data_IF_959229099793
#
_entry.id   IF_959229099793
#
_cell.length_a   1.000
_cell.length_b   1.000
_cell.length_c   1.000
_cell.angle_alpha   90.00
_cell.angle_beta   90.00
_cell.angle_gamma   90.00
#
_symmetry.space_group_name_H-M   'P 1'
#
loop_
_entity.id
_entity.type
_entity.pdbx_description
1 polymer ?
#
# COMPACT_ATOMS: atom_id res chain seq x y z
N UNK A 1 -5.08 -17.22 7.06
CA UNK A 1 -5.43 -18.50 6.75
C UNK A 1 -4.23 -19.71 6.71
N UNK A 2 -4.97 -20.48 7.33
CA UNK A 2 -3.70 -22.03 7.31
C UNK A 2 -4.25 -23.00 7.73
N UNK A 3 -4.02 -24.19 8.34
CA UNK A 3 -4.65 -25.14 9.16
C UNK A 3 -5.18 -25.14 10.00
N UNK A 4 -5.99 -25.83 10.44
CA UNK A 4 -6.68 -25.55 11.66
C UNK A 4 -5.67 -25.68 12.99
N UNK A 5 -5.31 -26.53 13.09
CA UNK A 5 -3.73 -27.08 13.51
C UNK A 5 -2.75 -25.39 13.72
N UNK A 6 -2.58 -25.39 12.87
CA UNK A 6 -1.40 -24.00 12.75
C UNK A 6 -2.50 -22.81 13.56
N UNK A 7 -3.34 -22.32 13.02
CA UNK A 7 -4.45 -21.52 13.68
C UNK A 7 -4.36 -21.36 15.06
N UNK A 8 -4.54 -22.71 15.54
CA UNK A 8 -4.49 -23.01 17.10
C UNK A 8 -3.69 -22.80 17.93
N UNK A 9 -2.40 -23.54 17.45
CA UNK A 9 -1.43 -23.00 18.10
C UNK A 9 -0.63 -21.63 17.59
N UNK A 10 -0.91 -21.26 17.07
CA UNK A 10 -0.28 -19.19 16.99
C UNK A 10 -1.44 -18.63 17.84
N UNK A 11 -2.50 -19.13 17.85
CA UNK A 11 -3.57 -18.17 18.62
C UNK A 11 -2.87 -18.65 20.47
N UNK A 12 -2.10 -19.82 20.75
CA UNK A 12 -2.15 -20.01 22.04
C UNK A 12 0.27 -19.80 22.20
N UNK A 13 0.42 -19.54 21.03
CA UNK A 13 2.00 -19.16 21.08
C UNK A 13 2.35 -17.51 20.66
N UNK A 14 1.50 -17.01 19.55
CA UNK A 14 1.83 -16.08 19.69
C UNK A 14 1.42 -14.81 20.71
N UNK A 15 2.46 -14.49 21.33
CA UNK A 15 2.24 -12.89 22.31
C UNK A 15 1.88 -11.87 21.73
N UNK A 16 2.00 -11.62 20.63
CA UNK A 16 1.23 -10.12 20.01
C UNK A 16 -0.24 -10.59 20.03
N UNK A 17 -0.70 -11.71 19.44
CA UNK A 17 -2.22 -12.23 19.65
C UNK A 17 -2.80 -11.94 20.99
N UNK A 18 -1.80 -13.12 22.24
CA UNK A 18 -2.16 -13.33 23.30
C UNK A 18 -2.26 -11.89 24.27
N UNK A 19 -1.33 -11.21 24.20
CA UNK A 19 -1.09 -9.97 24.91
C UNK A 19 -1.74 -8.35 24.62
N UNK A 20 -2.71 -8.57 23.69
CA UNK A 20 -2.83 -7.12 23.00
C UNK A 20 -4.11 -7.35 23.31
N UNK A 21 -5.09 -6.44 22.93
CA UNK A 21 -6.92 -6.10 23.02
C UNK A 21 -7.37 -6.66 21.36
N UNK A 22 -8.42 -7.19 21.23
CA UNK A 22 -8.90 -7.58 20.22
C UNK A 22 -9.17 -6.41 19.11
N UNK A 23 -9.55 -6.77 17.77
CA UNK A 23 -10.18 -5.36 17.04
C UNK A 23 -11.29 -4.92 17.56
N UNK A 24 -11.85 -4.07 17.55
CA UNK A 24 -13.26 -3.26 17.72
C UNK A 24 -14.35 -4.29 17.03
N UNK A 25 -15.52 -4.06 17.48
CA UNK A 25 -16.82 -4.69 16.63
C UNK A 25 -16.77 -4.00 15.10
N UNK A 26 -16.70 -2.36 14.93
CA UNK A 26 -16.63 -1.81 13.79
C UNK A 26 -15.77 -2.05 13.20
N UNK A 27 -14.77 -1.92 13.44
CA UNK A 27 -13.43 -2.19 12.58
C UNK A 27 -13.52 -4.00 12.06
N UNK A 28 -14.17 -5.07 12.83
CA UNK A 28 -14.24 -6.44 12.34
C UNK A 28 -15.26 -6.37 10.89
N UNK A 29 -16.31 -5.63 11.56
CA UNK A 29 -17.10 -5.52 10.44
C UNK A 29 -17.20 -5.16 9.15
N UNK A 30 -16.39 -3.60 9.44
CA UNK A 30 -15.65 -2.84 7.97
C UNK A 30 -15.06 -3.76 7.09
N UNK A 31 -14.39 -4.83 7.70
CA UNK A 31 -13.01 -5.64 7.25
C UNK A 31 -13.63 -6.97 6.85
N UNK A 32 -15.31 -7.37 7.32
CA UNK A 32 -15.68 -8.80 6.61
C UNK A 32 -16.60 -8.12 5.41
N UNK A 33 -17.13 -7.01 5.51
CA UNK A 33 -18.06 -6.03 4.27
C UNK A 33 -16.77 -5.74 3.19
N UNK A 34 -15.77 -5.20 3.40
CA UNK A 34 -14.33 -4.94 2.46
C UNK A 34 -14.09 -6.60 1.80
N UNK A 35 -14.09 -7.43 2.38
CA UNK A 35 -13.61 -8.56 2.11
C UNK A 35 -14.59 -9.05 1.12
N UNK A 36 -15.92 -9.32 1.71
CA UNK A 36 -17.26 -9.40 1.02
C UNK A 36 -17.08 -8.71 -0.70
N UNK A 37 -17.12 -7.24 -0.74
CA UNK A 37 -16.89 -5.81 -1.90
C UNK A 37 -16.02 -6.99 -2.75
N UNK A 38 -14.83 -7.22 -2.22
CA UNK A 38 -13.47 -7.67 -3.18
C UNK A 38 -13.76 -8.84 -3.83
N UNK A 39 -14.08 -9.79 -3.13
CA UNK A 39 -14.65 -11.50 -3.13
C UNK A 39 -15.76 -11.46 -4.49
N UNK A 40 -16.69 -10.68 -4.42
CA UNK A 40 -17.90 -10.53 -5.56
C UNK A 40 -17.76 -9.94 -7.09
N UNK A 41 -16.35 -9.06 -6.96
CA UNK A 41 -16.01 -8.65 -8.17
C UNK A 41 -14.65 -8.18 -8.23
N UNK A 42 -14.32 -8.65 -9.53
CA UNK A 42 -12.65 -7.62 -9.70
C UNK A 42 -12.92 -6.29 -10.45
N UNK A 43 -14.05 -5.43 -10.63
CA UNK A 43 -14.38 -4.38 -11.57
C UNK A 43 -13.28 -3.32 -10.50
N UNK A 44 -12.91 -3.32 -9.11
CA UNK A 44 -12.33 -2.15 -9.05
C UNK A 44 -10.77 -2.86 -8.61
N UNK A 45 -10.22 -4.18 -8.69
CA UNK A 45 -8.84 -4.39 -8.84
C UNK A 45 -8.22 -4.70 -10.79
N UNK A 46 -9.29 -4.18 -11.22
CA UNK A 46 -9.28 -3.90 -13.04
C UNK A 46 -8.98 -2.80 -13.17
N UNK A 47 -9.66 -1.99 -12.66
CA UNK A 47 -9.65 -0.34 -12.58
C UNK A 47 -8.58 0.50 -11.93
N UNK A 48 -8.19 -0.39 -10.50
CA UNK A 48 -6.90 -0.24 -10.27
C UNK A 48 -5.69 -0.27 -11.28
N UNK A 49 -5.20 -1.61 -11.45
CA UNK A 49 -4.54 -1.90 -12.99
C UNK A 49 -4.34 -0.89 -14.27
N UNK A 50 -5.91 -0.64 -14.71
CA UNK A 50 -5.80 0.48 -15.47
C UNK A 50 -5.19 1.62 -15.39
N UNK A 51 -5.96 2.63 -14.37
CA UNK A 51 -4.86 3.35 -13.72
C UNK A 51 -3.56 3.13 -13.73
N UNK A 52 -2.84 2.50 -12.95
CA UNK A 52 -1.52 1.92 -12.73
C UNK A 52 -0.78 2.23 -13.82
N UNK A 53 -1.42 1.49 -14.90
CA UNK A 53 -0.64 1.52 -16.40
C UNK A 53 -0.46 2.78 -16.89
N UNK A 54 -1.92 3.68 -16.85
CA UNK A 54 -1.64 4.60 -17.34
C UNK A 54 -1.14 5.77 -16.78
N UNK A 55 -0.63 5.94 -15.24
CA UNK A 55 -0.08 6.49 -14.35
C UNK A 55 1.41 6.37 -14.61
N UNK A 56 1.84 5.19 -14.68
CA UNK A 56 2.98 4.97 -15.01
C UNK A 56 3.51 5.00 -16.77
N UNK A 57 2.79 5.30 -17.45
CA UNK A 57 3.02 5.37 -19.02
C UNK A 57 3.67 6.77 -18.74
N UNK A 58 2.73 7.62 -18.26
CA UNK A 58 2.90 9.50 -18.18
C UNK A 58 4.14 9.25 -17.68
N UNK A 59 4.24 9.31 -16.67
CA UNK A 59 5.72 9.41 -16.06
C UNK A 59 6.90 9.16 -16.62
N UNK A 60 6.44 7.75 -16.89
CA UNK A 60 8.00 6.99 -18.06
C UNK A 60 8.22 7.78 -19.04
N UNK A 61 6.51 8.39 -20.14
CA UNK A 61 6.54 9.38 -21.12
C UNK A 61 7.19 10.91 -20.58
N UNK A 62 7.26 11.60 -19.33
CA UNK A 62 7.91 12.76 -18.94
C UNK A 62 9.28 12.55 -18.55
N UNK A 63 10.11 11.06 -18.69
CA UNK A 63 11.48 11.24 -18.77
C UNK A 63 11.36 10.69 -16.45
N UNK A 64 10.36 10.41 -15.74
CA UNK A 64 10.65 10.34 -14.43
C UNK A 64 11.33 8.69 -13.99
N UNK A 65 12.36 8.41 -13.53
CA UNK A 65 12.59 7.27 -13.05
C UNK A 65 11.44 6.79 -11.97
N UNK A 66 10.83 5.37 -12.71
CA UNK A 66 9.66 4.74 -11.73
C UNK A 66 10.49 3.31 -11.12
N UNK A 67 11.48 3.42 -11.91
CA UNK A 67 12.53 1.66 -11.40
C UNK A 67 11.27 1.10 -12.39
N UNK A 68 11.30 -0.40 -11.71
CA UNK A 68 11.07 -1.87 -12.89
C UNK A 68 9.54 -2.53 -12.49
N UNK A 69 9.07 -1.49 -11.51
CA UNK A 69 7.71 -2.22 -10.81
C UNK A 69 6.44 -2.82 -11.80
N UNK A 70 6.39 -3.96 -11.12
CA UNK A 70 5.38 -4.55 -11.78
C UNK A 70 3.98 -4.48 -11.30
N UNK A 71 3.98 -3.94 -10.00
CA UNK A 71 2.42 -3.95 -9.21
C UNK A 71 1.93 -2.57 -9.49
N UNK A 72 0.74 -2.36 -8.77
CA UNK A 72 0.13 -1.13 -8.91
C UNK A 72 0.81 -0.18 -8.11
N UNK A 73 2.19 -0.13 -7.03
CA UNK A 73 2.88 1.09 -6.56
C UNK A 73 3.63 1.17 -7.77
N UNK A 74 3.57 2.32 -8.12
CA UNK A 74 4.75 3.59 -9.08
C UNK A 74 5.70 4.21 -8.14
N UNK A 75 7.39 3.78 -7.70
CA UNK A 75 7.34 4.75 -7.14
C UNK A 75 8.56 6.39 -8.16
N UNK A 76 8.79 6.82 -7.27
CA UNK A 76 9.28 7.97 -8.69
C UNK A 76 10.83 8.21 -7.90
N UNK A 77 11.83 7.83 -8.27
CA UNK A 77 12.90 8.51 -7.69
C UNK A 77 13.64 9.12 -7.76
N UNK A 78 13.95 10.07 -6.76
CA UNK A 78 14.45 11.20 -7.04
C UNK A 78 15.88 11.15 -6.27
N UNK A 79 16.21 9.94 -5.76
CA UNK A 79 17.65 9.97 -4.92
C UNK A 79 18.04 10.33 -4.01
N UNK A 80 18.26 11.98 -3.76
CA UNK A 80 18.32 12.86 -2.41
C UNK A 80 17.49 12.87 -2.11
N UNK A 81 17.78 12.71 -0.43
CA UNK A 81 16.54 12.49 0.67
C UNK A 81 16.11 14.26 0.70
N UNK A 82 16.74 15.18 0.86
CA UNK A 82 16.34 16.06 0.78
C UNK A 82 15.53 17.16 -0.24
N UNK A 83 16.20 16.83 -1.40
CA UNK A 83 15.20 16.75 -2.68
C UNK A 83 14.03 15.96 -2.76
N UNK A 84 13.98 14.74 -2.42
CA UNK A 84 12.89 14.29 -2.38
C UNK A 84 11.44 14.80 -1.28
N UNK A 85 12.04 15.50 -0.03
CA UNK A 85 11.23 15.94 0.78
C UNK A 85 10.39 17.38 -0.11
N UNK A 86 11.73 18.16 0.20
CA UNK A 86 11.37 19.06 -0.64
C UNK A 86 9.47 18.74 -1.85
N UNK A 87 10.24 18.26 -2.53
CA UNK A 87 9.20 17.57 -4.01
C UNK A 87 8.00 17.11 -3.29
N UNK A 88 8.27 16.51 -2.45
CA UNK A 88 6.88 15.86 -1.67
C UNK A 88 5.78 17.58 -1.24
N UNK A 89 6.60 18.20 -0.17
CA UNK A 89 6.26 19.35 -0.09
C UNK A 89 5.69 20.12 -1.57
N UNK A 90 6.05 20.48 -2.57
CA UNK A 90 5.63 21.32 -3.47
C UNK A 90 4.37 20.93 -4.14
N UNK A 91 4.36 19.04 -4.32
CA UNK A 91 3.35 18.35 -4.81
C UNK A 91 1.89 18.47 -3.66
N UNK A 92 2.17 18.88 -2.62
CA UNK A 92 1.67 18.92 -1.63
C UNK A 92 0.54 20.52 -1.56
N UNK A 93 1.82 21.57 -2.08
CA UNK A 93 0.78 22.84 -2.35
C UNK A 93 0.57 22.37 -3.65
N UNK A 94 0.63 22.06 -4.58
CA UNK A 94 -0.28 21.81 -5.80
C UNK A 94 -0.95 20.64 -5.46
N UNK A 95 -1.84 20.43 -4.33
CA UNK A 95 -2.76 19.46 -4.38
C UNK A 95 -2.99 18.33 -4.28
N UNK A 96 -1.31 17.66 -4.71
CA UNK A 96 -1.15 16.13 -4.55
C UNK A 96 -0.79 15.52 -3.26
N UNK A 97 -0.70 14.91 -2.72
CA UNK A 97 -0.32 14.29 -1.40
C UNK A 97 0.89 13.10 -2.11
N UNK A 98 1.79 12.98 -2.40
CA UNK A 98 2.26 12.02 -2.27
C UNK A 98 3.97 12.15 -1.38
N UNK A 99 4.14 11.47 -0.56
CA UNK A 99 4.99 11.67 0.88
C UNK A 99 6.29 11.10 0.24
N UNK A 100 6.89 12.07 0.30
CA UNK A 100 8.64 11.51 0.43
C UNK A 100 9.58 10.83 0.89
N UNK A 101 9.89 9.29 0.56
CA UNK A 101 10.40 8.43 1.42
C UNK A 101 11.84 8.00 1.71
N UNK A 102 12.50 8.68 2.47
CA UNK A 102 14.16 8.20 3.06
C UNK A 102 14.64 7.10 3.92
N UNK A 103 15.68 6.61 4.25
CA UNK A 103 16.41 6.31 5.19
C UNK A 103 15.74 6.46 6.57
N UNK A 104 15.14 5.65 7.59
CA UNK A 104 15.88 3.82 7.10
C UNK A 104 15.02 3.06 6.31
N UNK A 105 13.64 3.89 5.91
CA UNK A 105 12.58 3.10 4.73
C UNK A 105 13.00 2.72 4.31
N UNK A 106 14.07 3.08 3.01
CA UNK A 106 14.78 2.94 1.60
C UNK A 106 16.33 3.35 2.24
N UNK A 107 17.05 2.54 0.93
CA UNK A 107 18.60 2.44 1.12
C UNK A 107 19.15 4.00 0.59
#
# INVERSE_FOLDING_TARGET
AGSKDLIDWLKLRGRPFLFSTAMTPADAGAVIAAIDILSSSNELVERMWENGKYFKKLLSDMGYDIGHSETPITPVIIGDEAKAMKFSDELFKEGVFAQGIAYPTVP
#
